data_IF_351733258863
#
_entry.id   IF_351733258863
#
_cell.length_a   1.000
_cell.length_b   1.000
_cell.length_c   1.000
_cell.angle_alpha   90.00
_cell.angle_beta   90.00
_cell.angle_gamma   90.00
#
_symmetry.space_group_name_H-M   'P 1'
#
loop_
_entity.id
_entity.type
_entity.pdbx_description
1 polymer ?
#
# COMPACT_ATOMS: atom_id res chain seq x y z
N UNK A 1 -7.59 -12.34 15.80
CA UNK A 1 -6.62 -11.45 15.59
C UNK A 1 -5.80 -11.42 16.10
N UNK A 2 -3.98 -11.87 15.98
CA UNK A 2 -2.73 -12.45 16.47
C UNK A 2 -2.26 -10.91 16.70
N UNK A 3 -2.24 -10.35 17.75
CA UNK A 3 -1.46 -9.26 17.73
C UNK A 3 0.11 -8.85 17.66
N UNK A 4 0.41 -8.40 16.86
CA UNK A 4 1.81 -8.45 15.72
C UNK A 4 2.70 -7.10 17.30
N UNK A 5 3.52 -7.87 18.21
CA UNK A 5 4.33 -6.95 18.78
C UNK A 5 6.04 -6.06 17.83
N UNK A 6 5.78 -5.14 17.32
CA UNK A 6 6.83 -4.96 16.50
C UNK A 6 7.83 -4.52 17.57
N UNK A 7 8.94 -4.72 17.98
CA UNK A 7 10.09 -4.73 18.83
C UNK A 7 11.18 -4.10 18.31
N UNK A 8 11.68 -4.11 17.27
CA UNK A 8 12.71 -3.86 16.32
C UNK A 8 12.26 -3.07 15.01
N UNK A 9 13.30 -2.16 14.45
CA UNK A 9 13.14 -1.78 13.11
C UNK A 9 13.06 -2.70 11.66
N UNK A 10 13.91 -3.68 12.48
CA UNK A 10 14.09 -4.92 11.36
C UNK A 10 12.32 -6.14 11.01
N UNK A 11 12.24 -5.80 12.21
CA UNK A 11 10.39 -6.54 12.02
C UNK A 11 9.68 -5.29 11.33
N UNK A 12 9.64 -4.22 11.76
CA UNK A 12 9.29 -2.99 10.73
C UNK A 12 9.12 -3.03 9.72
N UNK A 13 10.59 -3.02 8.89
CA UNK A 13 10.66 -3.33 7.71
C UNK A 13 10.55 -4.16 6.59
N UNK A 14 10.01 -5.76 7.62
CA UNK A 14 9.59 -6.85 6.98
C UNK A 14 8.26 -6.73 7.02
N UNK A 15 7.04 -6.27 7.85
CA UNK A 15 5.70 -6.28 7.98
C UNK A 15 5.27 -4.72 7.03
N UNK A 16 6.25 -3.73 6.57
CA UNK A 16 5.92 -3.21 5.44
C UNK A 16 6.23 -3.72 4.28
N UNK A 17 7.15 -4.93 3.79
CA UNK A 17 7.06 -5.60 2.71
C UNK A 17 5.98 -6.66 2.53
N UNK A 18 6.12 -7.19 3.53
CA UNK A 18 4.28 -7.78 3.93
C UNK A 18 3.09 -7.12 3.11
N UNK A 19 3.15 -6.23 3.96
CA UNK A 19 2.09 -5.27 3.61
C UNK A 19 1.49 -4.92 2.15
N UNK A 20 3.05 -4.34 1.71
CA UNK A 20 2.74 -3.99 0.32
C UNK A 20 2.74 -5.25 -0.35
N UNK A 21 3.34 -5.94 -0.28
CA UNK A 21 2.61 -7.50 -1.05
C UNK A 21 1.02 -7.82 -0.82
N UNK A 22 0.41 -7.75 0.08
CA UNK A 22 -0.63 -7.47 0.54
C UNK A 22 -1.42 -6.44 -0.03
N UNK A 23 -0.95 -5.59 -0.52
CA UNK A 23 -1.94 -4.28 -1.35
C UNK A 23 -2.01 -4.57 -2.95
N UNK A 24 -0.86 -5.26 -2.84
CA UNK A 24 -0.33 -5.23 -4.55
C UNK A 24 -1.74 -6.79 -4.80
N UNK A 25 -2.03 -7.00 -4.30
CA UNK A 25 -2.95 -8.57 -4.75
C UNK A 25 -4.83 -7.97 -4.93
N UNK A 26 -4.81 -6.75 -3.46
CA UNK A 26 -6.24 -6.46 -3.53
C UNK A 26 -6.47 -5.16 -4.65
N UNK A 27 -5.56 -4.43 -5.02
CA UNK A 27 -5.35 -3.23 -5.48
C UNK A 27 -6.16 -3.46 -7.26
N UNK A 28 -7.08 -3.26 -8.07
CA UNK A 28 -7.58 -3.37 -9.39
C UNK A 28 -6.48 -2.10 -10.39
N UNK A 29 -5.73 -0.73 -9.48
CA UNK A 29 -5.38 0.03 -10.22
C UNK A 29 -4.01 -0.38 -10.81
N UNK A 30 -3.66 -0.37 -11.61
CA UNK A 30 -2.43 -1.00 -12.59
C UNK A 30 -1.12 -0.42 -11.62
N UNK A 31 -1.49 1.09 -11.64
CA UNK A 31 -0.30 2.36 -11.20
C UNK A 31 -0.20 1.69 -9.56
N UNK A 32 -0.91 1.21 -8.77
CA UNK A 32 -0.55 1.16 -8.02
C UNK A 32 -0.71 -0.44 -7.24
N UNK A 33 -0.78 -1.10 -7.98
CA UNK A 33 -0.24 -2.67 -8.24
C UNK A 33 0.85 -2.33 -8.25
N UNK A 34 1.64 -1.77 -10.02
CA UNK A 34 3.12 -1.93 -9.64
C UNK A 34 4.17 -1.03 -9.02
N UNK A 35 2.97 -0.03 -7.96
CA UNK A 35 4.12 0.55 -7.29
C UNK A 35 4.17 -0.30 -5.96
N UNK A 36 3.27 -1.41 -5.21
CA UNK A 36 3.07 -2.21 -3.98
C UNK A 36 4.60 -3.14 -4.58
N UNK A 37 4.55 -3.88 -5.72
CA UNK A 37 4.83 -4.71 -5.88
C UNK A 37 6.78 -4.53 -5.91
N UNK A 38 6.57 -2.88 -6.33
CA UNK A 38 7.96 -2.28 -6.38
C UNK A 38 8.17 -1.92 -4.58
N UNK A 39 7.96 -0.97 -4.31
CA UNK A 39 7.53 -1.36 -2.72
C UNK A 39 8.21 -2.29 -1.88
N UNK A 40 6.91 -3.15 -2.25
CA UNK A 40 7.91 -5.04 -1.71
C UNK A 40 9.30 -5.06 -1.61
N UNK A 41 9.80 -5.02 -3.09
CA UNK A 41 11.20 -5.41 -3.49
C UNK A 41 11.85 -4.68 -2.62
N UNK A 42 11.52 -3.34 -2.12
CA UNK A 42 12.52 -2.78 -1.81
C UNK A 42 12.65 -2.57 -0.55
N UNK A 43 11.61 -2.74 0.36
CA UNK A 43 11.66 -3.17 1.54
C UNK A 43 12.20 -4.59 1.99
N UNK A 44 11.57 -5.86 1.49
CA UNK A 44 12.06 -6.79 1.57
C UNK A 44 13.59 -6.92 1.53
N UNK A 45 14.17 -6.03 0.42
CA UNK A 45 15.75 -6.29 -0.25
C UNK A 45 16.53 -5.56 1.33
N UNK A 46 16.00 -4.19 2.08
CA UNK A 46 16.31 -3.58 3.45
C UNK A 46 16.17 -4.50 4.04
N UNK A 47 15.08 -5.28 4.69
CA UNK A 47 15.15 -6.69 5.41
C UNK A 47 16.34 -7.42 5.18
N UNK A 48 16.79 -8.09 4.10
CA UNK A 48 17.88 -9.05 4.01
C UNK A 48 19.19 -8.18 4.68
N UNK A 49 19.32 -7.16 3.62
CA UNK A 49 21.07 -6.18 4.27
C UNK A 49 20.59 -5.99 5.22
N UNK A 50 19.91 -5.79 6.26
CA UNK A 50 20.42 -5.45 7.82
C UNK A 50 20.17 -6.75 8.38
N UNK A 51 19.36 -8.06 8.37
CA UNK A 51 19.47 -8.98 8.91
C UNK A 51 20.87 -10.06 8.41
N UNK A 52 21.64 -9.41 7.36
CA UNK A 52 23.44 -9.71 6.59
C UNK A 52 24.12 -9.22 8.04
N UNK A 53 23.68 -7.96 8.39
CA UNK A 53 24.38 -6.95 8.78
C UNK A 53 24.37 -7.51 10.45
N UNK A 54 22.68 -8.55 11.21
CA UNK A 54 23.11 -8.76 12.25
C UNK A 54 23.72 -10.41 12.23
N UNK A 55 23.69 -11.04 11.59
CA UNK A 55 23.76 -12.71 11.38
C UNK A 55 25.60 -12.26 10.99
N UNK A 56 26.15 -11.26 10.70
CA UNK A 56 27.52 -11.60 10.29
C UNK A 56 28.31 -10.11 11.08
N UNK A 57 27.14 -9.50 12.21
CA UNK A 57 27.90 -8.37 12.90
C UNK A 57 29.16 -7.61 12.24
N UNK A 58 28.56 -7.28 11.22
CA UNK A 58 28.91 -6.26 10.19
C UNK A 58 28.06 -5.37 9.49
N UNK A 59 27.86 -3.84 9.92
CA UNK A 59 27.39 -2.99 9.61
C UNK A 59 27.44 -2.39 8.39
N UNK A 60 28.73 -2.99 7.14
CA UNK A 60 29.07 -2.16 6.42
C UNK A 60 28.44 -3.01 5.07
N UNK A 61 27.67 -4.01 5.05
CA UNK A 61 27.07 -4.58 4.53
C UNK A 61 26.24 -4.29 3.06
N UNK A 62 25.57 -3.30 3.28
CA UNK A 62 24.67 -2.70 2.63
C UNK A 62 25.18 -2.11 1.13
N UNK A 63 26.31 -1.56 1.31
CA UNK A 63 27.17 -1.28 0.13
C UNK A 63 27.87 -2.34 -0.58
N UNK A 64 27.54 -2.47 -1.72
CA UNK A 64 28.58 -3.62 -2.47
C UNK A 64 28.41 -4.82 -2.28
N UNK A 65 26.54 -5.06 -1.64
CA UNK A 65 26.66 -5.87 -0.87
C UNK A 65 27.34 -7.51 -1.05
N UNK A 66 26.98 -8.21 -2.31
CA UNK A 66 27.56 -9.28 -2.58
C UNK A 66 28.85 -9.35 -2.05
N UNK A 67 30.11 -8.16 -2.16
CA UNK A 67 31.38 -8.37 -1.45
C UNK A 67 31.75 -8.22 -0.73
N UNK A 68 31.19 -7.78 -0.16
CA UNK A 68 30.60 -7.42 1.84
C UNK A 68 30.56 -8.10 2.31
N UNK A 69 29.70 -9.09 1.82
CA UNK A 69 29.09 -10.42 2.41
C UNK A 69 30.76 -11.09 2.20
N UNK A 70 30.76 -11.33 0.72
CA UNK A 70 31.99 -12.50 1.06
C UNK A 70 33.21 -11.85 1.90
N UNK A 71 33.39 -10.94 1.70
CA UNK A 71 34.24 -10.12 3.06
C UNK A 71 34.04 -10.09 4.09
N UNK A 72 33.00 -10.46 5.15
CA UNK A 72 32.47 -10.54 6.26
C UNK A 72 32.48 -12.20 6.99
N UNK A 73 32.24 -12.97 5.63
CA UNK A 73 32.23 -14.48 5.91
C UNK A 73 33.45 -15.14 5.64
N UNK A 74 34.58 -14.42 4.86
CA UNK A 74 36.12 -15.06 4.85
C UNK A 74 37.02 -14.24 5.81
N UNK A 75 36.54 -12.95 6.48
CA UNK A 75 37.08 -12.48 8.02
C UNK A 75 36.33 -13.43 9.50
N UNK A 76 35.21 -14.48 9.31
CA UNK A 76 34.63 -14.90 10.04
C UNK A 76 34.97 -16.74 10.07
N UNK A 77 36.11 -17.04 8.60
CA UNK A 77 36.72 -18.14 8.50
C UNK A 77 34.94 -18.94 7.85
N UNK A 78 33.76 -18.22 7.65
CA UNK A 78 32.93 -19.06 7.57
C UNK A 78 33.09 -19.54 6.14
N UNK A 79 32.16 -20.77 5.29
CA UNK A 79 32.36 -21.43 4.27
C UNK A 79 31.86 -20.41 3.08
N UNK A 80 32.32 -19.85 1.89
CA UNK A 80 31.69 -19.18 1.00
C UNK A 80 30.48 -19.56 0.31
N UNK A 81 29.75 -18.43 0.53
CA UNK A 81 28.62 -18.68 -0.43
C UNK A 81 28.74 -18.70 -1.75
N UNK A 82 27.25 -19.74 -2.55
CA UNK A 82 27.32 -20.01 -3.49
C UNK A 82 26.43 -19.16 -4.10
N UNK A 83 26.88 -17.91 -4.75
CA UNK A 83 26.08 -17.24 -5.76
C UNK A 83 26.02 -17.78 -7.08
N UNK A 84 26.46 -19.12 -7.66
CA UNK A 84 26.16 -19.80 -8.75
C UNK A 84 24.51 -20.44 -8.64
N UNK A 85 24.66 -20.76 -7.77
CA UNK A 85 23.11 -21.68 -7.48
C UNK A 85 22.01 -21.96 -6.35
N UNK A 86 21.31 -22.23 -5.81
CA UNK A 86 20.37 -22.17 -4.98
C UNK A 86 19.82 -20.85 -4.25
N UNK A 87 19.56 -20.81 -2.95
CA UNK A 87 19.36 -19.51 -2.69
C UNK A 87 19.64 -18.29 -3.27
N UNK A 88 20.81 -18.02 -2.95
CA UNK A 88 22.05 -16.74 -3.19
C UNK A 88 21.96 -16.75 -4.63
N UNK A 89 21.46 -17.15 -5.89
CA UNK A 89 21.17 -17.22 -7.18
C UNK A 89 20.24 -16.43 -7.50
N UNK A 90 18.77 -17.14 -6.72
CA UNK A 90 17.56 -15.98 -6.25
C UNK A 90 17.58 -14.66 -5.70
N UNK A 91 18.59 -14.97 -4.73
CA UNK A 91 18.63 -13.21 -4.05
C UNK A 91 19.64 -12.18 -4.98
N UNK A 92 20.59 -12.95 -6.16
CA UNK A 92 21.06 -12.06 -7.28
C UNK A 92 19.80 -11.75 -8.58
N UNK A 93 19.46 -12.56 -8.76
CA UNK A 93 18.10 -12.03 -9.31
C UNK A 93 17.05 -10.91 -8.67
N UNK A 94 16.36 -11.01 -7.35
CA UNK A 94 15.96 -10.07 -6.63
C UNK A 94 16.93 -8.36 -7.04
N UNK A 95 18.28 -8.87 -6.50
CA UNK A 95 18.99 -7.59 -6.94
C UNK A 95 18.80 -6.72 -7.98
N UNK A 96 18.86 -7.90 -8.82
CA UNK A 96 18.51 -7.16 -10.43
C UNK A 96 17.60 -6.37 -10.70
N UNK A 97 16.19 -7.12 -10.19
CA UNK A 97 14.75 -6.26 -10.04
C UNK A 97 15.04 -4.96 -9.49
N UNK A 98 15.83 -4.88 -8.32
CA UNK A 98 15.89 -3.61 -7.50
C UNK A 98 16.63 -2.82 -8.13
N UNK A 99 17.94 -3.56 -9.41
CA UNK A 99 18.42 -2.36 -9.55
C UNK A 99 17.68 -1.68 -10.86
N UNK A 100 17.08 -2.26 -11.73
CA UNK A 100 15.94 -2.24 -12.78
C UNK A 100 14.69 -0.92 -12.10
N UNK A 101 14.76 -1.04 -10.32
CA UNK A 101 13.52 0.12 -10.43
C UNK A 101 14.68 1.26 -9.71
N UNK A 102 15.29 1.20 -9.19
CA UNK A 102 16.70 2.29 -8.49
C UNK A 102 16.79 3.01 -9.63
N UNK A 103 17.18 2.38 -10.99
CA UNK A 103 18.19 3.25 -11.85
C UNK A 103 17.44 3.95 -13.11
N UNK A 104 17.59 5.10 -13.52
CA UNK A 104 17.02 6.03 -14.20
C UNK A 104 16.37 6.16 -15.71
N UNK A 105 16.47 4.58 -16.29
CA UNK A 105 16.52 3.77 -17.68
C UNK A 105 15.72 2.28 -17.23
N UNK A 106 14.24 1.97 -16.74
CA UNK A 106 13.59 1.19 -16.60
C UNK A 106 12.38 0.89 -17.82
N UNK A 107 12.87 -0.34 -18.74
CA UNK A 107 12.17 -0.64 -19.58
C UNK A 107 10.41 -0.50 -19.09
N UNK A 108 9.47 -0.74 -19.92
CA UNK A 108 7.65 -0.20 -19.36
C UNK A 108 7.94 -1.31 -19.07
N UNK A 109 8.21 -2.47 -18.87
CA UNK A 109 8.06 -4.05 -18.05
C UNK A 109 8.57 -3.55 -16.96
N UNK A 110 9.56 -3.05 -16.30
CA UNK A 110 10.08 -2.46 -15.40
C UNK A 110 8.90 -1.30 -14.55
N UNK A 111 8.10 -1.11 -15.13
CA UNK A 111 7.28 0.06 -14.64
C UNK A 111 6.18 -0.04 -13.64
N UNK A 112 5.60 -1.56 -14.15
CA UNK A 112 4.82 -2.20 -13.78
C UNK A 112 4.66 -4.11 -13.76
N UNK A 113 5.89 -4.01 -12.69
CA UNK A 113 5.73 -5.73 -12.88
C UNK A 113 4.26 -6.45 -11.76
N UNK A 114 4.67 -8.00 -12.26
CA UNK A 114 3.34 -8.55 -11.94
C UNK A 114 3.18 -8.72 -10.40
N UNK A 115 1.50 -9.04 -9.66
CA UNK A 115 2.24 -9.45 -8.54
C UNK A 115 2.52 -10.70 -7.95
N UNK A 116 2.97 -11.48 -9.02
CA UNK A 116 4.00 -13.00 -8.82
C UNK A 116 5.16 -12.58 -8.50
N UNK A 117 5.60 -11.11 -8.83
CA UNK A 117 6.99 -10.61 -8.57
C UNK A 117 6.91 -10.53 -7.02
N UNK A 118 5.83 -9.72 -6.30
CA UNK A 118 5.89 -9.42 -4.87
C UNK A 118 6.01 -10.92 -4.26
N UNK A 119 5.59 -11.84 -4.67
CA UNK A 119 5.18 -12.76 -3.68
C UNK A 119 6.77 -13.81 -3.76
N UNK A 120 6.81 -13.98 -4.62
CA UNK A 120 7.99 -14.72 -5.23
C UNK A 120 8.96 -13.96 -4.49
N UNK A 121 9.52 -12.74 -4.34
CA UNK A 121 10.45 -12.08 -3.63
C UNK A 121 9.78 -12.58 -2.11
N UNK A 122 9.20 -11.97 -1.74
CA UNK A 122 9.09 -12.25 -0.67
C UNK A 122 9.41 -13.47 0.43
N UNK A 123 9.15 -14.82 -0.79
CA UNK A 123 9.98 -16.13 -0.51
C UNK A 123 10.81 -16.29 -0.43
N UNK A 124 11.94 -15.62 -1.60
CA UNK A 124 12.86 -15.98 -2.00
C UNK A 124 13.98 -14.72 -0.48
N UNK A 125 13.19 -14.03 -0.42
CA UNK A 125 14.22 -13.16 0.54
C UNK A 125 13.93 -13.91 2.48
N UNK A 126 12.66 -14.44 2.50
CA UNK A 126 12.71 -14.86 3.72
C UNK A 126 13.42 -16.17 4.36
N UNK A 127 14.01 -17.01 2.78
CA UNK A 127 14.61 -18.26 2.58
C UNK A 127 16.53 -17.51 2.33
N UNK A 128 16.55 -16.54 1.87
CA UNK A 128 17.80 -16.16 2.13
C UNK A 128 18.10 -15.52 3.59
N UNK A 129 17.28 -14.87 4.54
CA UNK A 129 17.44 -14.61 5.97
C UNK A 129 17.69 -15.66 6.66
N UNK A 130 16.66 -17.05 6.43
CA UNK A 130 16.71 -18.04 7.31
C UNK A 130 18.23 -19.09 6.69
N UNK A 131 18.79 -18.41 5.84
CA UNK A 131 19.95 -19.28 5.30
C UNK A 131 21.28 -18.68 5.82
N UNK A 132 21.49 -17.15 5.96
CA UNK A 132 22.54 -16.71 6.41
C UNK A 132 22.96 -16.60 7.59
N UNK A 133 21.48 -17.13 8.85
CA UNK A 133 21.55 -17.24 10.21
C UNK A 133 22.35 -18.18 10.02
N UNK A 134 21.43 -19.39 9.59
CA UNK A 134 22.38 -20.66 9.49
C UNK A 134 23.52 -20.92 9.00
N UNK A 135 24.15 -20.26 8.33
CA UNK A 135 25.25 -20.73 7.49
C UNK A 135 26.18 -19.76 8.66
N UNK A 136 25.70 -18.83 9.58
CA UNK A 136 26.82 -18.32 10.32
C UNK A 136 26.61 -19.35 11.68
N UNK A 137 25.79 -19.98 11.84
CA UNK A 137 25.55 -21.72 13.28
C UNK A 137 24.38 -20.73 14.38
N UNK A 138 23.40 -19.73 13.52
CA UNK A 138 22.19 -18.65 14.50
C UNK A 138 21.41 -19.09 14.21
N UNK A 139 20.41 -19.04 15.08
CA UNK A 139 19.22 -18.98 15.03
C UNK A 139 18.51 -18.11 14.03
N UNK A 140 17.33 -18.06 13.19
CA UNK A 140 17.05 -16.78 12.43
C UNK A 140 15.79 -16.40 13.54
N UNK A 141 15.62 -14.89 13.29
CA UNK A 141 14.04 -14.15 13.88
C UNK A 141 13.30 -14.96 13.94
N UNK A 142 12.74 -15.27 14.54
CA UNK A 142 11.23 -15.77 14.85
C UNK A 142 10.25 -15.15 13.78
N UNK A 143 10.32 -13.53 13.68
CA UNK A 143 9.69 -12.60 13.35
C UNK A 143 9.51 -12.60 11.10
N UNK A 144 10.75 -13.45 10.74
CA UNK A 144 10.95 -14.10 9.62
C UNK A 144 9.73 -14.87 8.74
N UNK A 145 9.19 -15.29 10.05
CA UNK A 145 7.80 -16.08 9.50
C UNK A 145 6.62 -15.52 9.23
N UNK A 146 6.64 -14.25 9.92
CA UNK A 146 5.61 -13.60 9.81
C UNK A 146 5.53 -13.47 8.25
N UNK A 147 4.23 -14.01 7.61
CA UNK A 147 3.72 -13.89 6.09
C UNK A 147 2.32 -13.19 6.12
N UNK A 148 1.65 -12.78 7.74
CA UNK A 148 0.05 -12.50 7.66
C UNK A 148 0.26 -10.72 7.48
N UNK A 149 -0.98 -10.54 6.74
CA UNK A 149 -0.87 -8.93 6.41
C UNK A 149 -2.72 -9.31 5.78
N UNK A 150 -3.49 -8.71 6.63
CA UNK A 150 -4.53 -8.16 5.97
C UNK A 150 -4.90 -6.86 4.79
N UNK A 151 -4.09 -6.24 4.75
CA UNK A 151 -3.90 -5.27 4.04
C UNK A 151 -4.76 -4.09 3.80
N UNK A 152 -6.13 -3.97 3.00
CA UNK A 152 -6.71 -2.18 2.70
C UNK A 152 -7.58 -3.67 3.59
N UNK A 153 -7.79 -3.90 5.07
CA UNK A 153 -9.29 -4.56 5.50
C UNK A 153 -9.95 -4.35 5.80
N UNK A 154 -11.19 -4.47 4.41
CA UNK A 154 -12.63 -3.90 4.57
C UNK A 154 -13.27 -4.85 5.13
N UNK A 155 -12.96 -5.32 6.57
CA UNK A 155 -13.55 -5.73 7.70
C UNK A 155 -14.35 -4.98 8.75
N UNK A 156 -14.96 -4.21 7.93
CA UNK A 156 -15.91 -3.86 8.74
C UNK A 156 -17.02 -3.44 7.99
N UNK A 157 -18.68 -4.00 8.04
CA UNK A 157 -18.90 -3.22 7.29
C UNK A 157 -19.36 -2.14 8.26
N UNK A 158 -18.97 -1.01 7.71
CA UNK A 158 -19.18 0.49 7.95
C UNK A 158 -20.38 0.47 7.68
N UNK A 159 -21.69 0.13 7.61
CA UNK A 159 -22.93 0.95 7.36
C UNK A 159 -22.72 2.71 8.12
N UNK A 160 -22.55 3.08 6.73
CA UNK A 160 -22.46 4.85 6.82
C UNK A 160 -23.73 4.82 6.78
N UNK A 161 -24.24 4.66 8.05
CA UNK A 161 -25.66 5.79 8.41
C UNK A 161 -25.50 7.24 8.14
N UNK A 162 -25.86 7.89 6.91
CA UNK A 162 -25.72 9.38 6.94
C UNK A 162 -26.97 9.52 7.99
N UNK A 163 -26.39 9.78 9.57
CA UNK A 163 -27.77 10.60 9.96
C UNK A 163 -27.69 12.18 9.93
N UNK A 164 -29.07 12.63 9.15
CA UNK A 164 -29.43 14.06 8.59
C UNK A 164 -29.89 14.56 9.84
N UNK A 165 -29.12 15.55 10.64
CA UNK A 165 -30.00 16.04 11.71
C UNK A 165 -30.70 17.65 10.89
N UNK A 166 -31.14 17.88 10.27
CA UNK A 166 -32.16 18.79 9.73
C UNK A 166 -33.13 19.45 10.23
N UNK A 167 -33.12 20.57 10.70
CA UNK A 167 -34.81 20.76 11.24
C UNK A 167 -35.33 21.19 9.99
N UNK A 168 -35.03 21.22 9.02
CA UNK A 168 -36.20 21.03 7.89
C UNK A 168 -36.24 20.05 7.53
N UNK A 169 -36.15 18.57 7.64
CA UNK A 169 -36.45 17.48 7.38
C UNK A 169 -37.99 17.34 7.59
N UNK A 170 -38.75 16.79 6.10
CA UNK A 170 -40.28 17.00 5.94
C UNK A 170 -40.45 18.32 6.22
N UNK A 171 -39.82 19.56 6.66
CA UNK A 171 -40.81 20.71 6.06
C UNK A 171 -41.14 21.49 4.72
N UNK A 172 -42.50 21.61 4.42
CA UNK A 172 -42.82 22.47 3.04
C UNK A 172 -41.51 22.80 2.32
N UNK A 173 -41.26 22.80 1.12
CA UNK A 173 -40.35 23.57 0.87
C UNK A 173 -39.23 24.02 0.96
N UNK A 174 -38.77 23.03 1.71
CA UNK A 174 -37.27 22.15 2.17
C UNK A 174 -36.37 22.02 0.56
N UNK A 175 -35.39 22.10 0.79
CA UNK A 175 -34.75 22.13 -0.33
C UNK A 175 -33.52 21.10 0.17
N UNK A 176 -34.33 19.69 0.05
CA UNK A 176 -33.22 18.57 -0.67
C UNK A 176 -31.77 18.90 -1.01
N UNK A 177 -30.94 18.00 -0.41
CA UNK A 177 -29.35 18.46 -1.25
C UNK A 177 -28.74 16.82 -1.65
N UNK A 178 -28.59 16.44 -1.79
CA UNK A 178 -28.21 14.97 -2.69
C UNK A 178 -27.07 14.91 -3.23
N UNK A 179 -25.83 13.90 -3.91
CA UNK A 179 -24.74 13.72 -4.30
C UNK A 179 -25.09 12.36 -4.96
N UNK A 180 -24.27 11.89 -6.02
CA UNK A 180 -24.53 10.48 -6.90
C UNK A 180 -23.00 10.56 -6.63
N UNK A 181 -22.91 9.39 -6.50
CA UNK A 181 -21.53 7.90 -6.29
C UNK A 181 -21.77 6.67 -6.89
N UNK A 182 -21.34 6.23 -7.75
CA UNK A 182 -21.69 4.84 -7.82
C UNK A 182 -22.64 4.90 -8.37
N UNK A 183 -23.34 5.51 -9.49
CA UNK A 183 -24.38 5.39 -10.11
C UNK A 183 -25.72 5.36 -8.73
N UNK A 184 -25.20 5.70 -7.64
CA UNK A 184 -26.45 5.71 -6.63
C UNK A 184 -26.27 7.14 -5.82
N UNK A 185 -27.63 7.83 -5.48
CA UNK A 185 -27.96 8.99 -5.28
C UNK A 185 -27.95 8.94 -3.20
N UNK A 186 -27.15 10.33 -2.82
CA UNK A 186 -27.18 9.74 -1.86
C UNK A 186 -27.29 11.12 -1.01
N UNK A 187 -28.40 11.31 -0.09
CA UNK A 187 -28.81 13.00 0.55
C UNK A 187 -28.10 12.95 1.93
N UNK A 188 -27.63 13.95 2.00
CA UNK A 188 -26.58 14.88 2.79
C UNK A 188 -27.27 15.93 3.76
N UNK A 189 -28.13 16.70 3.40
CA UNK A 189 -28.83 17.59 3.91
C UNK A 189 -30.47 17.89 3.51
N UNK A 190 -30.35 18.86 4.46
CA UNK A 190 -32.08 19.90 4.05
C UNK A 190 -32.13 20.71 4.68
N UNK A 191 -32.12 22.06 3.25
CA UNK A 191 -31.73 23.37 4.10
C UNK A 191 -33.06 24.20 4.10
N UNK A 192 -33.41 25.54 4.67
CA UNK A 192 -34.65 26.42 4.69
C UNK A 192 -34.96 26.60 3.32
N UNK A 193 -36.43 26.79 2.81
CA UNK A 193 -36.90 27.39 1.56
C UNK A 193 -36.41 28.50 0.86
N UNK A 194 -35.87 29.41 1.66
CA UNK A 194 -35.15 30.38 1.78
C UNK A 194 -33.73 30.42 1.32
N UNK A 195 -32.72 29.23 1.53
CA UNK A 195 -31.23 29.47 1.33
C UNK A 195 -31.27 29.47 0.09
N UNK A 196 -30.04 30.32 -0.61
CA UNK A 196 -29.32 30.95 -1.49
C UNK A 196 -28.62 29.61 -2.11
N UNK A 197 -29.13 28.50 -3.30
CA UNK A 197 -28.60 27.62 -3.62
C UNK A 197 -26.96 27.52 -4.03
N UNK A 198 -26.66 28.50 -4.25
CA UNK A 198 -25.11 28.86 -4.81
C UNK A 198 -24.40 28.57 -3.68
N UNK A 199 -24.54 28.95 -2.03
CA UNK A 199 -23.19 28.52 -1.50
C UNK A 199 -23.29 27.36 -0.90
N UNK A 200 -23.91 26.30 -0.81
CA UNK A 200 -24.24 24.90 -0.05
C UNK A 200 -23.30 24.39 -1.35
N UNK A 201 -23.57 24.07 -2.67
CA UNK A 201 -23.14 23.69 -3.33
C UNK A 201 -21.19 23.40 -3.27
N UNK A 202 -21.12 24.88 -3.14
CA UNK A 202 -19.29 25.08 -2.78
C UNK A 202 -18.70 24.27 -1.74
N UNK A 203 -19.68 23.77 -0.39
CA UNK A 203 -19.10 22.99 0.84
C UNK A 203 -18.96 21.73 0.38
N UNK A 204 -20.38 21.22 -0.51
CA UNK A 204 -20.24 19.62 -0.57
C UNK A 204 -19.32 19.29 -1.11
N UNK A 205 -18.92 19.91 -2.39
CA UNK A 205 -16.98 19.60 -3.14
C UNK A 205 -16.48 19.56 -1.79
N UNK A 206 -16.38 20.27 -1.48
CA UNK A 206 -15.20 20.30 0.18
C UNK A 206 -15.17 19.29 0.83
N UNK A 207 -16.14 18.98 1.21
CA UNK A 207 -16.69 17.77 2.69
C UNK A 207 -16.72 16.56 2.10
N UNK A 208 -17.05 16.00 0.69
CA UNK A 208 -17.09 15.06 0.33
C UNK A 208 -16.07 14.43 -0.33
N UNK A 209 -15.55 13.31 0.71
CA UNK A 209 -14.25 13.16 0.72
C UNK A 209 -14.28 11.27 -0.20
N UNK A 210 -15.24 11.56 -1.23
CA UNK A 210 -15.69 10.43 -2.27
C UNK A 210 -15.55 11.03 -3.67
N UNK A 211 -15.52 10.58 -4.78
CA UNK A 211 -15.59 10.84 -5.91
C UNK A 211 -16.81 10.84 -6.17
N UNK A 212 -17.68 11.93 -5.87
CA UNK A 212 -18.91 12.12 -6.69
C UNK A 212 -19.29 12.68 -7.84
N UNK A 213 -19.86 11.77 -8.55
CA UNK A 213 -20.29 12.44 -10.28
C UNK A 213 -21.11 13.39 -10.57
N UNK A 214 -22.40 13.50 -9.30
CA UNK A 214 -23.10 14.97 -9.62
C UNK A 214 -23.71 15.62 -8.11
N UNK A 215 -23.98 16.65 -7.95
CA UNK A 215 -24.78 17.29 -6.71
C UNK A 215 -25.89 17.43 -7.24
N UNK A 216 -27.34 17.12 -7.18
CA UNK A 216 -28.31 17.69 -7.37
C UNK A 216 -29.20 18.37 -6.04
N UNK A 217 -29.98 19.29 -6.19
CA UNK A 217 -30.62 19.71 -4.88
C UNK A 217 -32.38 20.09 -6.17
N UNK A 218 -33.44 19.28 -5.15
CA UNK A 218 -34.69 19.10 -5.32
C UNK A 218 -35.32 20.15 -4.05
N UNK A 219 -36.78 20.84 -4.84
CA UNK A 219 -37.87 21.01 -3.69
C UNK A 219 -39.53 20.32 -4.04
N UNK A 220 -39.57 19.97 -2.90
CA UNK A 220 -41.05 19.62 -3.02
C UNK A 220 -40.80 18.06 -3.94
N UNK A 221 -39.67 17.68 -4.12
CA UNK A 221 -38.80 16.56 -5.45
C UNK A 221 -39.08 16.70 -7.10
N UNK A 222 -39.13 18.02 -7.56
CA UNK A 222 -38.60 18.89 -8.28
C UNK A 222 -37.26 18.87 -8.55
N UNK A 223 -36.44 18.60 -9.48
CA UNK A 223 -34.87 19.28 -9.62
C UNK A 223 -34.92 20.94 -9.82
N UNK A 224 -34.50 21.54 -8.97
CA UNK A 224 -33.90 22.68 -9.08
C UNK A 224 -32.91 22.79 -9.69
N UNK A 225 -31.47 22.25 -9.32
CA UNK A 225 -30.24 22.25 -10.09
C UNK A 225 -29.77 21.04 -9.92
N UNK A 226 -29.13 20.90 -11.20
CA UNK A 226 -27.79 19.38 -10.97
C UNK A 226 -26.68 20.22 -11.54
N UNK A 227 -25.38 19.55 -10.60
CA UNK A 227 -24.29 20.38 -10.54
C UNK A 227 -23.62 18.82 -10.74
N UNK A 228 -23.07 18.63 -12.65
CA UNK A 228 -22.27 17.29 -12.64
C UNK A 228 -20.53 17.74 -12.55
N UNK A 229 -20.06 17.03 -11.76
CA UNK A 229 -18.72 16.87 -11.20
C UNK A 229 -18.06 15.65 -12.48
N UNK A 230 -16.98 16.90 -13.14
CA UNK A 230 -15.53 16.23 -14.17
C UNK A 230 -14.76 15.84 -13.38
N UNK A 231 -14.67 14.52 -13.13
CA UNK A 231 -13.47 14.12 -12.71
C UNK A 231 -12.11 14.14 -12.74
N UNK A 232 -12.11 14.40 -14.69
CA UNK A 232 -11.09 15.20 -15.96
C UNK A 232 -10.40 16.34 -15.28
N UNK A 233 -11.28 17.20 -14.73
CA UNK A 233 -10.68 18.70 -14.22
C UNK A 233 -10.09 18.60 -12.90
N UNK A 234 -10.26 17.94 -11.95
CA UNK A 234 -9.51 17.56 -10.67
C UNK A 234 -8.34 16.71 -10.50
N UNK A 235 -7.15 17.08 -9.93
CA UNK A 235 -6.04 16.55 -10.07
C UNK A 235 -6.20 15.54 -8.61
N UNK A 236 -6.40 14.63 -8.57
CA UNK A 236 -5.40 14.05 -7.03
C UNK A 236 -7.29 12.70 -6.72
N UNK A 237 -7.48 12.17 -7.21
CA UNK A 237 -8.31 10.90 -7.35
C UNK A 237 -7.51 9.69 -7.98
#
# INVERSE_FOLDING_TARGET
MITKLVESNHYHIWTDAIHARQLSTQTNNKWDRGTYVRWTILTAWIALEISCQDALEDNSISYSFQRNIDNAIASKGFPPLDWGRGIWQKVIEVQNLRKNIVHRFPSESNVFPEVSVAETTIKIIREAIKNIYSHCGKKAPQWVEDDFDEGWTTGTFQAHGIVIDSPYYKKEGAIKVAYEYKGSEYIVDYLAPDTDINQPLKNIFKGVGKPITAVRLYKDEELLVEYIYDASKVRGA
#
